data_IF_297328265485
#
_entry.id   IF_297328265485
#
_cell.length_a   1.000
_cell.length_b   1.000
_cell.length_c   1.000
_cell.angle_alpha   90.00
_cell.angle_beta   90.00
_cell.angle_gamma   90.00
#
_symmetry.space_group_name_H-M   'P 1'
#
loop_
_entity.id
_entity.type
_entity.pdbx_description
1 polymer ?
#
# COMPACT_ATOMS: atom_id res chain seq x y z
N UNK A 1 -9.34 17.90 21.00
CA UNK A 1 -9.45 16.57 20.36
C UNK A 1 -10.11 17.32 18.82
N UNK A 2 -9.38 16.97 17.88
CA UNK A 2 -9.34 17.25 16.29
C UNK A 2 -10.29 16.68 15.73
N UNK A 3 -11.12 17.12 15.24
CA UNK A 3 -11.88 16.49 14.33
C UNK A 3 -11.66 15.67 13.34
N UNK A 4 -12.47 14.32 13.45
CA UNK A 4 -12.23 13.29 12.15
C UNK A 4 -12.91 13.39 11.37
N UNK A 5 -12.61 14.14 10.12
CA UNK A 5 -12.44 13.90 8.61
C UNK A 5 -12.76 13.01 7.53
N UNK A 6 -13.65 12.27 7.05
CA UNK A 6 -13.98 11.25 6.19
C UNK A 6 -13.93 11.86 4.87
N UNK A 7 -13.34 11.01 4.31
CA UNK A 7 -14.20 11.73 2.68
C UNK A 7 -13.88 10.03 1.52
N UNK A 8 -14.85 10.74 0.34
CA UNK A 8 -14.77 10.19 -0.75
C UNK A 8 -13.15 10.16 -1.25
N UNK A 9 -13.26 8.99 -2.46
CA UNK A 9 -12.12 9.06 -3.23
C UNK A 9 -11.77 10.35 -3.85
N UNK A 10 -12.62 11.24 -3.72
CA UNK A 10 -12.53 12.04 -4.60
C UNK A 10 -12.68 13.47 -3.90
N UNK A 11 -12.47 13.71 -2.59
CA UNK A 11 -12.45 14.33 -1.86
C UNK A 11 -13.82 15.01 -1.21
N UNK A 12 -15.11 15.22 -1.52
CA UNK A 12 -16.02 15.33 -0.67
C UNK A 12 -16.22 14.52 0.48
N UNK A 13 -16.48 15.44 1.94
CA UNK A 13 -16.77 14.89 2.65
C UNK A 13 -17.69 14.18 3.26
N UNK A 14 -17.57 13.29 3.94
CA UNK A 14 -18.68 12.26 4.27
C UNK A 14 -19.53 13.41 5.38
N UNK A 15 -21.17 13.45 5.44
CA UNK A 15 -21.68 13.87 6.61
C UNK A 15 -22.09 13.00 7.50
N UNK A 16 -22.45 13.35 8.79
CA UNK A 16 -23.41 12.57 10.01
C UNK A 16 -21.81 11.94 10.99
N UNK A 17 -20.85 12.17 10.59
CA UNK A 17 -19.82 12.11 11.68
C UNK A 17 -19.24 13.20 12.64
N UNK A 18 -19.76 13.26 13.95
CA UNK A 18 -18.93 14.10 15.05
C UNK A 18 -19.76 15.04 14.90
N UNK A 19 -20.50 15.02 16.15
CA UNK A 19 -21.31 16.17 17.12
C UNK A 19 -20.97 16.59 17.94
N UNK A 20 -19.38 17.00 18.03
CA UNK A 20 -18.77 17.85 18.64
C UNK A 20 -18.30 19.35 17.97
N UNK A 21 -18.60 20.61 18.16
CA UNK A 21 -18.81 21.63 17.67
C UNK A 21 -17.42 22.13 18.69
N UNK A 22 -16.14 21.65 18.40
CA UNK A 22 -15.09 23.05 18.36
C UNK A 22 -14.51 23.28 17.32
N UNK A 23 -14.97 24.71 17.17
CA UNK A 23 -14.45 25.92 15.95
C UNK A 23 -13.03 25.51 16.29
N UNK A 24 -12.10 25.17 16.18
CA UNK A 24 -11.30 25.19 15.50
C UNK A 24 -11.70 25.39 13.64
N UNK A 25 -10.69 27.13 13.76
CA UNK A 25 -10.89 27.11 11.71
C UNK A 25 -9.84 26.89 11.28
N UNK A 26 -10.14 25.41 11.28
CA UNK A 26 -9.36 24.29 10.39
C UNK A 26 -9.98 24.30 8.73
N UNK A 27 -9.41 25.38 8.02
CA UNK A 27 -10.08 25.23 6.81
C UNK A 27 -8.97 24.67 5.68
N UNK A 28 -8.04 23.55 6.05
CA UNK A 28 -7.11 22.72 5.70
C UNK A 28 -7.69 21.47 6.44
N UNK A 29 -7.96 20.84 4.93
CA UNK A 29 -8.64 19.67 4.98
C UNK A 29 -8.64 18.46 3.62
N UNK A 30 -9.05 18.24 2.80
CA UNK A 30 -8.64 17.37 1.86
C UNK A 30 -7.29 17.67 1.15
N UNK A 31 -6.30 16.50 1.02
CA UNK A 31 -4.86 16.64 0.53
C UNK A 31 -4.06 17.33 1.36
N UNK A 32 -4.50 18.05 2.58
CA UNK A 32 -3.66 19.55 2.82
C UNK A 32 -4.10 20.86 2.48
N UNK A 33 -5.26 20.44 1.13
CA UNK A 33 -5.79 21.64 0.69
C UNK A 33 -6.63 22.96 1.70
N UNK A 34 -7.18 24.27 1.33
CA UNK A 34 -7.65 24.89 1.92
C UNK A 34 -9.38 24.55 1.19
N UNK A 35 -9.99 24.42 1.93
CA UNK A 35 -11.86 24.36 1.68
C UNK A 35 -12.67 26.20 1.91
N UNK A 36 -12.74 26.20 0.50
CA UNK A 36 -13.77 27.41 0.14
C UNK A 36 -14.83 27.03 0.49
N UNK A 37 -15.70 27.48 1.27
CA UNK A 37 -17.03 27.61 2.14
C UNK A 37 -17.91 28.38 1.36
N UNK A 38 -17.15 30.38 0.98
CA UNK A 38 -17.46 30.92 0.69
C UNK A 38 -18.67 31.28 -0.34
N UNK A 39 -19.70 32.00 -0.52
CA UNK A 39 -20.37 31.85 -1.47
C UNK A 39 -21.13 30.24 -1.52
N UNK A 40 -20.83 29.54 -1.05
CA UNK A 40 -21.54 27.83 -1.16
C UNK A 40 -20.55 27.63 -2.82
N UNK A 41 -18.95 28.25 -2.73
CA UNK A 41 -18.52 27.27 -4.09
C UNK A 41 -18.01 26.23 -3.80
N UNK A 42 -17.53 25.79 -2.30
CA UNK A 42 -17.77 24.16 -2.17
C UNK A 42 -16.23 23.67 -2.63
N UNK A 43 -15.24 24.48 -2.52
CA UNK A 43 -14.42 24.42 -3.27
C UNK A 43 -12.95 24.16 -2.81
N UNK A 44 -11.90 23.19 -2.52
CA UNK A 44 -10.76 23.21 -2.78
C UNK A 44 -9.61 23.86 -3.40
N UNK A 45 -8.71 25.34 -2.77
CA UNK A 45 -8.17 25.76 -3.28
C UNK A 45 -7.04 25.22 -3.86
N UNK A 46 -6.26 24.66 -4.94
CA UNK A 46 -5.02 24.26 -4.84
C UNK A 46 -4.66 25.82 -5.83
N UNK A 47 -3.62 25.46 -5.46
CA UNK A 47 -2.45 27.40 -5.89
C UNK A 47 -2.86 27.68 -6.60
N UNK A 48 -2.95 26.90 -8.19
CA UNK A 48 -3.08 26.83 -9.69
C UNK A 48 -5.09 26.83 -9.92
N UNK A 49 -5.71 26.25 -9.65
CA UNK A 49 -6.89 25.93 -9.51
C UNK A 49 -7.31 25.14 -8.62
N UNK A 50 -8.87 26.03 -8.76
CA UNK A 50 -9.81 25.04 -7.65
C UNK A 50 -9.90 23.99 -8.11
N UNK A 51 -10.67 22.91 -7.36
CA UNK A 51 -11.18 21.73 -7.56
C UNK A 51 -12.37 21.55 -6.89
N UNK A 52 -13.32 21.11 -8.05
CA UNK A 52 -14.43 20.53 -7.10
C UNK A 52 -14.47 19.15 -7.01
N UNK A 53 -14.72 18.84 -5.61
CA UNK A 53 -15.08 17.66 -5.43
C UNK A 53 -16.41 16.63 -5.33
N UNK A 54 -17.34 17.76 -5.50
CA UNK A 54 -18.45 17.01 -5.88
C UNK A 54 -18.58 16.52 -7.44
N UNK A 55 -18.05 16.83 -8.41
CA UNK A 55 -17.74 16.51 -9.74
C UNK A 55 -16.43 16.02 -10.24
N UNK A 56 -15.65 15.86 -9.45
CA UNK A 56 -14.14 15.36 -9.27
C UNK A 56 -13.30 15.94 -10.31
N UNK A 57 -13.53 17.25 -10.79
CA UNK A 57 -12.71 18.02 -11.43
C UNK A 57 -12.41 19.88 -11.54
N UNK A 58 -11.26 19.76 -12.00
CA UNK A 58 -10.58 20.83 -11.68
C UNK A 58 -11.88 22.24 -12.19
N UNK A 59 -11.76 23.61 -11.90
CA UNK A 59 -12.19 24.68 -12.38
C UNK A 59 -11.59 25.41 -13.89
N UNK A 60 -10.51 25.05 -14.10
CA UNK A 60 -9.72 25.68 -14.92
C UNK A 60 -9.11 24.48 -15.85
N UNK A 61 -8.32 25.13 -16.87
CA UNK A 61 -7.44 24.07 -17.81
C UNK A 61 -6.24 23.91 -17.15
N UNK A 62 -5.33 22.89 -17.22
CA UNK A 62 -3.95 22.73 -16.50
C UNK A 62 -2.87 23.46 -17.22
N UNK A 63 -2.31 24.43 -16.84
CA UNK A 63 -1.11 25.18 -17.78
C UNK A 63 -0.03 23.90 -18.46
N UNK A 64 0.30 22.79 -18.13
CA UNK A 64 0.74 21.94 -18.28
C UNK A 64 0.11 20.51 -18.96
N UNK A 65 -1.08 20.44 -19.60
CA UNK A 65 -1.94 19.98 -19.93
C UNK A 65 -1.40 19.05 -21.21
N UNK A 66 -0.34 19.36 -22.10
CA UNK A 66 0.23 18.83 -23.00
C UNK A 66 0.88 18.02 -22.75
N UNK A 67 1.18 17.53 -20.98
CA UNK A 67 2.38 17.17 -20.43
C UNK A 67 1.25 15.57 -20.01
N UNK A 68 -0.36 16.10 -20.26
CA UNK A 68 -1.48 14.90 -19.91
C UNK A 68 -2.38 14.19 -21.37
N UNK A 69 -1.54 14.96 -22.41
CA UNK A 69 -2.15 14.90 -23.51
C UNK A 69 -3.27 13.82 -23.55
N UNK A 70 -2.89 12.97 -23.22
CA UNK A 70 -4.68 11.57 -22.87
C UNK A 70 -5.81 11.59 -22.24
N UNK A 71 -5.40 12.58 -20.94
CA UNK A 71 -6.75 13.16 -20.19
C UNK A 71 -7.27 14.21 -20.44
N UNK A 72 -8.58 14.50 -19.76
CA UNK A 72 -9.15 16.01 -19.72
C UNK A 72 -8.37 16.40 -18.89
N UNK A 73 -7.77 17.69 -19.71
CA UNK A 73 -7.69 19.13 -19.24
C UNK A 73 -7.95 19.47 -17.88
N UNK A 74 -9.26 18.94 -17.64
CA UNK A 74 -10.00 19.66 -16.27
C UNK A 74 -9.82 18.23 -15.07
N UNK A 75 -9.20 16.82 -15.62
CA UNK A 75 -8.91 16.06 -14.59
C UNK A 75 -8.58 16.29 -13.25
N UNK A 76 -8.52 15.76 -12.11
CA UNK A 76 -8.35 15.87 -11.15
C UNK A 76 -7.70 14.14 -10.77
N UNK A 77 -6.18 14.25 -10.28
CA UNK A 77 -5.17 13.55 -10.35
C UNK A 77 -5.40 12.14 -11.18
N UNK A 78 -5.39 12.61 -12.73
CA UNK A 78 -5.51 11.67 -13.16
C UNK A 78 -6.93 10.27 -13.41
N UNK A 79 -7.57 11.09 -12.69
CA UNK A 79 -8.87 10.02 -12.23
C UNK A 79 -8.24 8.82 -11.04
N UNK A 80 -7.39 9.40 -10.86
CA UNK A 80 -7.05 8.62 -9.18
C UNK A 80 -6.25 8.97 -8.53
N UNK A 81 -7.23 9.30 -7.31
CA UNK A 81 -7.05 10.44 -6.50
C UNK A 81 -5.83 9.37 -5.39
N UNK A 82 -6.10 8.12 -5.49
CA UNK A 82 -5.45 7.15 -4.76
C UNK A 82 -4.37 7.14 -4.92
N UNK A 83 -3.14 6.79 -6.13
CA UNK A 83 -1.96 6.76 -6.73
C UNK A 83 -2.04 8.26 -6.63
N UNK A 84 -2.47 9.60 -6.80
CA UNK A 84 -1.70 10.82 -7.31
C UNK A 84 -1.99 11.86 -6.61
N UNK A 85 -1.37 12.33 -6.03
CA UNK A 85 -1.59 13.59 -4.80
C UNK A 85 -1.23 14.76 -6.38
N UNK A 86 -2.42 15.78 -6.11
CA UNK A 86 -2.51 17.53 -6.60
C UNK A 86 -1.26 17.71 -5.62
N UNK A 87 -0.38 18.57 -6.09
CA UNK A 87 0.55 19.51 -5.37
C UNK A 87 0.25 20.89 -5.40
N UNK A 88 -0.51 21.40 -6.75
CA UNK A 88 -0.63 22.81 -6.52
C UNK A 88 -2.02 23.21 -7.89
N UNK A 89 -2.18 21.86 -8.45
CA UNK A 89 -3.25 21.82 -9.62
C UNK A 89 -3.15 22.16 -10.60
N UNK A 90 -1.79 21.18 -10.70
CA UNK A 90 -1.19 21.54 -12.15
C UNK A 90 0.03 20.51 -12.17
N UNK A 91 0.60 19.93 -10.81
CA UNK A 91 1.27 19.09 -10.59
C UNK A 91 1.24 18.23 -9.77
N UNK A 92 1.64 16.98 -9.92
CA UNK A 92 1.37 15.51 -9.49
C UNK A 92 2.63 15.31 -8.92
N UNK A 93 2.45 14.44 -7.75
CA UNK A 93 2.93 13.87 -6.75
C UNK A 93 2.55 12.75 -6.60
N UNK A 94 3.15 11.50 -7.01
CA UNK A 94 3.01 10.44 -6.86
C UNK A 94 3.09 9.43 -5.78
N UNK A 95 1.85 9.12 -4.46
CA UNK A 95 2.38 8.63 -3.66
C UNK A 95 3.40 7.55 -4.12
N UNK A 96 4.19 7.74 -2.54
CA UNK A 96 5.24 6.54 -2.56
C UNK A 96 3.95 4.74 -3.15
N UNK A 97 4.78 3.91 -4.34
CA UNK A 97 4.14 2.97 -4.51
C UNK A 97 4.30 1.78 -3.34
N UNK A 98 5.01 1.95 -2.64
CA UNK A 98 5.16 0.99 -1.07
C UNK A 98 4.22 1.57 -0.19
N UNK A 99 3.85 3.25 0.15
CA UNK A 99 2.67 3.34 0.85
C UNK A 99 1.58 3.25 0.37
N UNK A 100 1.34 2.94 -0.87
CA UNK A 100 -0.32 2.72 -1.61
C UNK A 100 -0.55 1.19 -1.37
N UNK A 101 0.55 0.50 -1.44
CA UNK A 101 1.01 -1.11 -1.73
C UNK A 101 0.33 -1.61 0.20
N UNK A 102 0.93 -0.61 0.97
CA UNK A 102 0.59 -0.75 2.46
C UNK A 102 -1.31 -0.48 2.68
N UNK A 103 -1.65 0.74 1.86
CA UNK A 103 -3.08 0.57 2.27
C UNK A 103 -3.94 0.15 1.76
N UNK A 104 -3.63 -0.52 -0.01
CA UNK A 104 -4.13 -1.28 -0.35
C UNK A 104 -4.22 -2.68 0.46
N UNK A 105 -3.29 -3.12 1.34
CA UNK A 105 -3.40 -4.28 1.66
C UNK A 105 -4.17 -3.86 3.16
N UNK A 106 -4.71 -3.15 3.78
CA UNK A 106 -5.33 -2.86 4.64
C UNK A 106 -7.04 -3.39 4.40
N UNK A 107 -7.45 -3.63 5.51
CA UNK A 107 -9.00 -3.98 5.54
C UNK A 107 -9.16 -2.45 5.83
N UNK A 108 -10.63 -2.36 4.84
CA UNK A 108 -11.18 -1.18 4.35
C UNK A 108 -12.13 -0.60 5.87
N UNK A 109 -11.99 -1.34 6.49
CA UNK A 109 -13.30 -1.08 7.94
C UNK A 109 -11.75 -0.22 8.60
N UNK A 110 -10.28 -0.43 8.61
CA UNK A 110 -9.41 0.03 9.36
C UNK A 110 -9.52 1.74 9.43
N UNK A 111 -9.97 1.89 8.47
CA UNK A 111 -9.92 3.97 8.37
C UNK A 111 -8.81 4.16 9.20
N UNK A 112 -7.41 3.91 8.82
CA UNK A 112 -6.15 4.85 9.14
C UNK A 112 -5.60 5.49 7.78
N UNK A 113 -4.89 6.39 8.93
CA UNK A 113 -4.54 7.97 8.24
C UNK A 113 -2.80 7.89 8.51
N UNK A 114 -1.58 7.41 7.65
CA UNK A 114 -0.21 6.99 7.82
C UNK A 114 0.37 8.69 8.27
N UNK A 115 1.11 9.30 9.41
CA UNK A 115 1.78 10.52 9.13
C UNK A 115 3.21 10.13 8.62
N UNK A 116 3.51 10.44 7.43
CA UNK A 116 4.90 10.01 7.24
C UNK A 116 5.91 11.11 7.52
N UNK A 117 6.71 11.35 9.00
CA UNK A 117 7.61 12.30 8.44
C UNK A 117 8.95 11.69 8.76
N UNK A 118 9.93 12.46 7.53
CA UNK A 118 11.30 12.49 7.10
C UNK A 118 11.22 11.03 6.83
N UNK A 119 10.14 10.50 5.61
CA UNK A 119 10.13 9.10 5.06
C UNK A 119 10.00 8.02 6.16
N UNK A 120 9.51 8.17 7.88
CA UNK A 120 9.32 6.95 8.47
C UNK A 120 7.65 7.68 8.80
N UNK A 121 6.85 6.69 8.75
CA UNK A 121 5.81 6.15 9.34
C UNK A 121 5.88 6.77 10.85
N UNK A 122 5.32 7.74 11.28
CA UNK A 122 4.83 7.92 12.85
C UNK A 122 3.89 6.88 13.32
N UNK A 123 4.45 5.87 14.13
CA UNK A 123 3.35 4.90 14.89
C UNK A 123 2.07 5.05 15.51
N UNK A 124 2.54 6.46 16.18
CA UNK A 124 1.43 6.89 16.64
C UNK A 124 0.35 7.63 16.04
N UNK A 125 0.40 7.55 15.04
CA UNK A 125 -0.50 8.19 14.10
C UNK A 125 -1.71 6.89 13.86
N UNK A 126 -0.85 5.51 14.17
CA UNK A 126 -1.68 4.17 13.93
C UNK A 126 -2.06 3.87 14.93
N UNK A 127 -1.48 4.31 16.24
CA UNK A 127 -1.34 3.19 17.35
C UNK A 127 -3.11 3.24 17.66
N UNK A 128 -4.00 3.70 18.16
CA UNK A 128 -5.15 3.32 18.68
C UNK A 128 -5.93 2.72 17.72
N UNK A 129 -5.80 3.22 16.58
CA UNK A 129 -6.69 1.65 15.14
C UNK A 129 -5.61 0.24 15.58
N UNK A 130 -4.74 0.17 15.49
CA UNK A 130 -4.32 -1.07 15.48
C UNK A 130 -4.25 -1.78 16.79
N UNK A 131 -4.25 -0.89 17.75
CA UNK A 131 -4.80 -1.81 19.18
C UNK A 131 -5.83 -2.15 19.18
N UNK A 132 -7.21 -1.81 18.90
CA UNK A 132 -8.66 -1.98 18.55
C UNK A 132 -9.21 -2.73 17.30
N UNK A 133 -8.06 -2.78 16.16
CA UNK A 133 -8.28 -3.92 14.77
C UNK A 133 -8.21 -4.96 15.03
N UNK A 134 -9.05 -6.19 14.29
CA UNK A 134 -8.65 -7.38 14.09
C UNK A 134 -7.35 -7.33 12.58
N UNK A 135 -7.63 -6.08 11.96
CA UNK A 135 -6.39 -6.32 10.75
C UNK A 135 -4.91 -6.38 11.66
N UNK A 136 -4.73 -7.46 10.77
CA UNK A 136 -3.24 -8.28 10.88
C UNK A 136 -2.40 -7.60 10.32
N UNK A 137 -2.54 -6.78 8.94
CA UNK A 137 -1.50 -5.75 8.42
C UNK A 137 -1.30 -4.50 9.11
N UNK A 138 -2.77 -4.08 9.64
CA UNK A 138 -2.38 -2.62 10.58
C UNK A 138 -1.41 -3.49 11.69
N UNK A 139 -1.74 -4.25 12.11
CA UNK A 139 -0.97 -4.74 13.68
C UNK A 139 0.69 -4.50 13.34
N UNK A 140 0.95 -5.45 12.39
CA UNK A 140 2.05 -5.66 11.41
C UNK A 140 2.60 -4.61 11.47
N UNK A 141 2.40 -3.64 10.57
CA UNK A 141 2.52 -2.22 10.23
C UNK A 141 3.20 -1.30 11.72
N UNK A 142 2.13 -1.62 12.77
CA UNK A 142 1.98 -0.49 13.79
C UNK A 142 3.60 -1.38 14.69
N UNK A 143 3.31 -2.49 15.06
CA UNK A 143 4.60 -2.84 15.48
C UNK A 143 6.14 -2.63 14.83
N UNK A 144 6.04 -2.72 13.47
CA UNK A 144 7.02 -2.94 12.31
C UNK A 144 7.34 -1.44 12.70
N UNK A 145 6.31 -0.26 12.98
CA UNK A 145 6.90 1.28 12.62
C UNK A 145 7.22 1.85 14.30
N UNK A 146 6.68 1.00 15.42
CA UNK A 146 7.04 0.94 16.67
C UNK A 146 8.58 0.55 17.00
N UNK A 147 9.07 -0.14 16.33
CA UNK A 147 10.39 -0.98 16.36
C UNK A 147 11.86 -0.07 16.66
N UNK A 148 12.67 -0.47 17.47
CA UNK A 148 13.62 0.58 17.56
C UNK A 148 14.82 -0.19 16.26
N UNK A 149 14.86 -1.18 15.13
CA UNK A 149 14.55 -1.61 14.12
C UNK A 149 14.51 -0.62 12.85
N UNK A 150 15.37 -0.40 12.21
CA UNK A 150 14.67 -0.17 10.98
C UNK A 150 14.54 -0.35 9.73
N UNK A 151 13.54 -0.51 9.57
CA UNK A 151 12.91 -1.60 8.08
C UNK A 151 12.53 -0.55 6.85
N UNK A 152 13.21 -0.67 6.10
CA UNK A 152 13.11 0.11 4.81
C UNK A 152 12.36 -0.73 3.99
N UNK A 153 11.28 0.14 3.37
CA UNK A 153 10.31 -0.76 1.93
C UNK A 153 10.66 -0.27 1.23
N UNK A 154 10.64 -0.60 0.30
CA UNK A 154 10.81 -0.45 -0.98
C UNK A 154 10.70 -0.70 -2.56
N UNK A 155 9.66 -0.45 -3.69
CA UNK A 155 9.62 -0.78 -4.72
C UNK A 155 10.92 -1.08 -5.25
N UNK A 156 11.15 -2.35 -6.05
CA UNK A 156 12.46 -2.34 -6.65
C UNK A 156 11.60 -3.95 -7.64
N UNK A 157 13.12 -3.37 -9.03
CA UNK A 157 12.60 -4.41 -10.17
C UNK A 157 13.68 -5.87 -10.06
N UNK A 158 15.08 -5.19 -8.98
CA UNK A 158 16.10 -6.41 -8.74
C UNK A 158 16.15 -6.57 -6.94
N UNK A 159 16.85 -7.59 -7.15
CA UNK A 159 17.34 -7.64 -5.78
C UNK A 159 18.44 -8.10 -5.41
N UNK A 160 19.56 -8.35 -4.30
CA UNK A 160 20.84 -9.16 -4.64
C UNK A 160 20.47 -10.22 -3.45
N UNK A 161 21.50 -11.27 -4.29
CA UNK A 161 21.48 -13.02 -3.80
C UNK A 161 23.14 -13.11 -3.46
N UNK A 162 23.00 -13.70 -2.40
CA UNK A 162 24.24 -14.04 -2.16
C UNK A 162 24.73 -15.87 -2.22
N UNK A 163 25.17 -16.49 -3.08
CA UNK A 163 25.86 -17.49 -2.79
C UNK A 163 26.57 -17.81 -1.72
N UNK A 164 26.74 -19.57 -1.71
CA UNK A 164 27.33 -20.34 -0.43
C UNK A 164 28.69 -19.73 -0.29
N UNK A 165 29.66 -19.67 -1.12
CA UNK A 165 30.97 -19.04 -1.56
C UNK A 165 30.99 -17.54 -0.87
N UNK A 166 29.68 -16.76 -0.52
CA UNK A 166 30.02 -15.40 -0.27
C UNK A 166 29.69 -14.20 -1.24
N UNK A 167 29.61 -14.85 -2.45
CA UNK A 167 29.66 -13.98 -3.75
C UNK A 167 28.32 -13.28 -4.69
N UNK A 168 28.31 -11.90 -4.59
CA UNK A 168 26.78 -11.29 -4.77
C UNK A 168 26.90 -11.19 -6.25
N UNK A 169 24.95 -11.62 -6.66
CA UNK A 169 24.95 -11.68 -7.73
C UNK A 169 23.21 -10.39 -7.89
N UNK A 170 23.16 -9.86 -8.90
CA UNK A 170 21.91 -9.25 -8.94
C UNK A 170 20.95 -10.30 -9.48
N UNK A 171 19.53 -10.55 -9.07
CA UNK A 171 18.77 -10.79 -9.61
C UNK A 171 17.64 -10.06 -10.24
N UNK A 172 16.64 -10.27 -10.73
CA UNK A 172 15.79 -9.14 -11.35
C UNK A 172 14.27 -9.97 -11.16
N UNK A 173 13.34 -9.15 -10.20
CA UNK A 173 12.18 -10.07 -10.24
C UNK A 173 11.75 -10.34 -11.78
N UNK A 174 10.82 -11.27 -11.72
CA UNK A 174 9.74 -11.40 -12.37
C UNK A 174 8.30 -10.75 -12.87
N UNK A 175 7.54 -10.89 -13.71
CA UNK A 175 6.31 -10.20 -13.21
C UNK A 175 5.67 -11.04 -12.62
N UNK A 176 4.84 -11.56 -11.77
CA UNK A 176 3.81 -12.08 -10.46
C UNK A 176 2.53 -11.90 -12.28
N UNK A 177 1.79 -13.32 -11.79
CA UNK A 177 0.56 -12.90 -12.15
C UNK A 177 -0.56 -13.70 -11.69
N UNK A 178 -1.86 -13.29 -11.86
CA UNK A 178 -2.85 -13.36 -11.35
C UNK A 178 -2.62 -14.99 -12.40
N UNK A 179 -3.35 -16.20 -11.53
CA UNK A 179 -3.49 -17.59 -12.06
C UNK A 179 -4.82 -17.93 -11.74
N UNK A 180 -5.40 -18.98 -12.52
CA UNK A 180 -6.84 -19.53 -12.00
C UNK A 180 -6.59 -21.32 -12.91
N UNK A 181 -6.46 -21.92 -12.22
CA UNK A 181 -6.41 -23.09 -13.23
C UNK A 181 -7.68 -23.64 -14.07
N UNK A 182 -8.86 -22.91 -14.14
CA UNK A 182 -9.78 -23.25 -15.43
C UNK A 182 -9.03 -22.80 -16.71
N UNK A 183 -8.08 -21.67 -16.24
CA UNK A 183 -7.57 -21.61 -17.61
C UNK A 183 -6.36 -22.31 -18.26
N UNK A 184 -6.37 -22.99 -17.60
CA UNK A 184 -5.24 -23.87 -18.06
C UNK A 184 -6.00 -25.16 -19.17
N UNK A 185 -5.07 -25.44 -19.88
CA UNK A 185 -5.43 -26.74 -20.63
C UNK A 185 -5.82 -28.16 -20.18
N UNK A 186 -7.29 -28.96 -20.43
CA UNK A 186 -7.52 -30.26 -19.36
C UNK A 186 -7.09 -30.82 -18.55
N UNK A 187 -5.96 -31.14 -19.03
CA UNK A 187 -4.78 -32.21 -19.17
C UNK A 187 -4.07 -31.71 -17.86
N UNK A 188 -3.47 -30.58 -18.07
CA UNK A 188 -2.93 -29.83 -16.90
C UNK A 188 -3.37 -29.36 -16.04
N UNK A 189 -4.56 -28.98 -16.18
CA UNK A 189 -5.99 -28.63 -15.11
C UNK A 189 -5.90 -29.83 -14.13
N UNK A 190 -6.35 -30.92 -14.32
CA UNK A 190 -6.32 -32.42 -13.98
C UNK A 190 -5.64 -32.55 -12.86
N UNK A 191 -3.90 -32.17 -13.82
CA UNK A 191 -2.65 -32.53 -12.82
C UNK A 191 -2.20 -31.83 -11.45
N UNK A 192 -2.97 -30.62 -11.53
CA UNK A 192 -2.74 -29.35 -10.01
C UNK A 192 -3.70 -30.10 -9.31
N UNK A 193 -5.10 -30.73 -10.17
CA UNK A 193 -6.44 -30.85 -9.33
C UNK A 193 -5.94 -32.61 -8.11
N UNK A 194 -5.09 -33.29 -9.21
CA UNK A 194 -4.23 -34.26 -8.40
C UNK A 194 -3.14 -34.39 -7.60
N UNK A 195 -2.30 -33.06 -7.73
CA UNK A 195 -1.86 -31.98 -6.71
C UNK A 195 -2.08 -31.62 -4.99
N UNK A 196 -3.62 -31.63 -5.63
CA UNK A 196 -4.23 -31.25 -4.27
C UNK A 196 -4.54 -29.34 -4.33
N UNK A 197 -4.27 -28.86 -5.36
CA UNK A 197 -4.09 -27.62 -5.45
C UNK A 197 -5.24 -26.96 -5.51
N UNK A 198 -5.90 -26.43 -4.64
CA UNK A 198 -7.61 -25.27 -5.19
C UNK A 198 -8.07 -25.41 -6.40
N UNK A 199 -9.28 -24.87 -6.38
CA UNK A 199 -9.82 -24.49 -8.04
C UNK A 199 -10.18 -22.83 -7.57
N UNK A 200 -10.23 -21.88 -8.43
CA UNK A 200 -10.09 -20.98 -8.38
C UNK A 200 -8.98 -19.57 -8.44
N UNK A 201 -8.96 -18.49 -8.30
CA UNK A 201 -8.26 -17.40 -9.03
C UNK A 201 -7.50 -16.99 -7.67
N UNK A 202 -5.56 -17.17 -8.11
CA UNK A 202 -4.78 -16.82 -7.53
C UNK A 202 -3.29 -16.22 -7.56
N UNK A 203 -2.78 -15.71 -6.84
CA UNK A 203 -1.51 -15.14 -7.54
C UNK A 203 -0.33 -16.22 -7.92
N UNK A 204 0.55 -15.91 -8.75
CA UNK A 204 1.73 -16.80 -9.31
C UNK A 204 2.58 -15.83 -8.75
N UNK A 205 4.19 -16.09 -8.97
CA UNK A 205 5.79 -15.50 -8.68
C UNK A 205 5.94 -14.94 -7.64
N UNK A 206 7.18 -14.03 -7.71
CA UNK A 206 7.48 -13.61 -6.55
C UNK A 206 6.75 -12.12 -6.17
N UNK A 207 6.29 -11.95 -5.17
CA UNK A 207 6.39 -10.61 -4.72
C UNK A 207 6.76 -9.63 -3.72
N UNK A 208 7.50 -9.99 -3.47
CA UNK A 208 8.84 -9.40 -2.96
C UNK A 208 9.88 -10.15 -2.24
N UNK A 209 11.00 -9.34 -1.15
CA UNK A 209 11.98 -10.32 -0.19
C UNK A 209 12.07 -9.29 0.52
N UNK A 210 12.44 -10.07 1.99
CA UNK A 210 12.94 -9.34 3.05
C UNK A 210 14.25 -10.03 3.43
N UNK A 211 15.11 -8.62 3.16
CA UNK A 211 16.49 -8.70 3.26
C UNK A 211 16.79 -8.46 5.16
N UNK A 212 17.61 -9.09 5.40
CA UNK A 212 17.74 -8.76 6.93
C UNK A 212 19.41 -8.63 6.79
N UNK A 213 19.91 -7.55 8.32
CA UNK A 213 21.20 -7.62 8.23
C UNK A 213 22.25 -8.87 8.90
N UNK A 214 23.34 -9.02 8.22
CA UNK A 214 24.23 -9.83 9.03
C UNK A 214 24.25 -11.01 8.04
N UNK A 215 22.90 -12.15 7.60
CA UNK A 215 22.46 -13.03 6.91
C UNK A 215 23.17 -13.52 5.82
N UNK A 216 22.82 -14.68 5.60
CA UNK A 216 22.89 -14.85 3.56
C UNK A 216 22.37 -14.34 2.81
N UNK A 217 21.18 -13.55 2.96
CA UNK A 217 20.83 -12.38 1.93
C UNK A 217 21.09 -11.31 3.20
N UNK A 218 21.86 -10.15 2.30
CA UNK A 218 22.43 -9.61 3.54
C UNK A 218 21.58 -7.69 3.03
N UNK A 219 21.41 -7.39 3.79
CA UNK A 219 20.63 -5.87 3.35
C UNK A 219 22.06 -4.83 3.43
N UNK A 220 21.79 -4.44 2.39
CA UNK A 220 23.38 -3.38 1.50
C UNK A 220 23.72 -1.69 2.90
N UNK A 221 22.40 -1.49 3.80
CA UNK A 221 22.34 -0.70 4.28
C UNK A 221 22.43 -1.27 5.61
N UNK A 222 22.54 -2.08 6.25
CA UNK A 222 22.59 -2.56 7.72
C UNK A 222 21.42 -2.32 8.52
N UNK A 223 19.90 -1.91 7.82
CA UNK A 223 19.23 -2.17 8.05
C UNK A 223 18.30 -3.33 7.44
N UNK A 224 17.18 -3.41 7.87
CA UNK A 224 16.26 -5.01 7.47
C UNK A 224 15.41 -3.90 6.18
N UNK A 225 15.56 -4.51 5.27
CA UNK A 225 14.85 -3.81 4.08
C UNK A 225 13.68 -4.83 3.30
N UNK A 226 12.59 -4.41 2.97
CA UNK A 226 11.61 -5.26 2.48
C UNK A 226 11.33 -4.89 1.05
N UNK A 227 11.74 -5.58 0.32
CA UNK A 227 11.99 -5.22 -1.12
C UNK A 227 10.27 -5.73 -2.15
N UNK A 228 9.53 -4.75 -2.56
CA UNK A 228 8.23 -5.58 -2.66
C UNK A 228 8.60 -5.32 -4.61
N UNK A 229 8.15 -6.06 -5.12
CA UNK A 229 8.38 -6.38 -6.71
C UNK A 229 7.75 -5.12 -7.69
N UNK A 230 8.10 -4.73 -8.32
CA UNK A 230 8.08 -3.47 -8.83
C UNK A 230 7.24 -3.70 -10.12
N UNK A 231 7.62 -4.80 -10.85
CA UNK A 231 6.64 -5.16 -11.73
C UNK A 231 5.23 -5.96 -11.38
N UNK A 232 4.79 -6.38 -10.24
CA UNK A 232 3.68 -6.55 -10.17
C UNK A 232 2.45 -5.14 -10.14
N UNK A 233 1.34 -6.20 -10.52
CA UNK A 233 -0.25 -5.14 -10.37
C UNK A 233 -0.06 -4.23 -8.37
N UNK A 234 -1.29 -3.48 -8.29
CA UNK A 234 -1.55 -3.08 -6.80
C UNK A 234 -1.79 -4.24 -5.85
N UNK A 235 -2.78 -5.09 -6.81
CA UNK A 235 -3.01 -6.36 -5.65
C UNK A 235 -1.86 -7.36 -5.36
N UNK A 236 -0.97 -7.06 -6.57
CA UNK A 236 0.41 -8.31 -6.16
C UNK A 236 1.25 -7.44 -5.26
N UNK A 237 1.61 -6.36 -5.11
CA UNK A 237 2.05 -5.39 -4.09
C UNK A 237 1.80 -5.56 -2.69
N UNK A 238 0.24 -5.43 -2.43
CA UNK A 238 -0.35 -5.47 -1.29
C UNK A 238 -0.02 -6.53 -0.70
N UNK A 239 -0.47 -7.89 -1.20
CA UNK A 239 -0.19 -9.52 -1.23
C UNK A 239 1.19 -9.16 -0.81
N UNK A 240 1.92 -8.69 -1.36
CA UNK A 240 3.65 -8.56 -1.17
C UNK A 240 4.04 -8.13 -0.07
N UNK A 241 3.48 -7.07 0.44
CA UNK A 241 3.59 -5.90 1.66
C UNK A 241 2.92 -6.93 2.98
N UNK A 242 2.24 -7.86 2.97
CA UNK A 242 1.37 -8.03 3.93
C UNK A 242 2.33 -9.90 3.85
N UNK A 243 2.97 -10.43 3.47
CA UNK A 243 3.59 -11.64 3.20
C UNK A 243 4.98 -10.99 3.92
N UNK A 244 5.96 -10.20 3.02
CA UNK A 244 6.83 -9.86 3.62
C UNK A 244 6.92 -8.98 5.27
N UNK A 245 5.94 -8.55 5.72
CA UNK A 245 5.71 -7.97 7.16
C UNK A 245 5.60 -9.07 7.84
N UNK A 246 4.85 -10.04 7.36
CA UNK A 246 5.03 -11.79 8.34
C UNK A 246 6.21 -11.85 8.30
N UNK A 247 7.15 -12.12 7.66
CA UNK A 247 8.92 -12.10 7.58
C UNK A 247 9.57 -11.42 8.84
N UNK A 248 9.07 -10.12 8.77
CA UNK A 248 9.91 -9.10 9.47
C UNK A 248 9.19 -9.14 11.37
N UNK A 249 7.72 -9.33 11.38
CA UNK A 249 7.58 -9.64 12.59
C UNK A 249 7.99 -10.57 13.10
N UNK A 250 7.98 -11.83 12.54
CA UNK A 250 8.88 -13.28 12.65
C UNK A 250 10.13 -13.05 13.35
N UNK A 251 10.95 -12.16 12.50
CA UNK A 251 12.41 -12.06 13.07
C UNK A 251 12.48 -10.59 13.90
N UNK A 252 11.51 -9.78 13.97
CA UNK A 252 11.87 -8.91 15.08
C UNK A 252 11.49 -9.59 16.57
N UNK A 253 10.33 -10.63 16.50
CA UNK A 253 10.11 -10.94 17.72
C UNK A 253 11.13 -12.45 18.59
N UNK A 254 12.23 -12.46 17.15
CA UNK A 254 13.38 -13.63 17.46
C UNK A 254 12.48 -14.95 17.41
N UNK A 255 11.46 -15.17 16.20
CA UNK A 255 10.97 -16.48 15.70
C UNK A 255 11.84 -17.04 14.57
N UNK A 256 11.73 -17.97 14.00
CA UNK A 256 11.74 -18.85 12.88
C UNK A 256 10.99 -17.41 12.08
N UNK A 257 11.85 -17.37 10.45
CA UNK A 257 11.47 -16.33 9.81
C UNK A 257 11.81 -16.48 8.40
N UNK A 258 12.34 -17.97 7.98
CA UNK A 258 12.44 -17.99 6.90
C UNK A 258 11.95 -18.79 6.45
N UNK A 259 11.37 -19.03 4.91
CA UNK A 259 10.68 -20.50 4.13
C UNK A 259 11.00 -21.60 5.01
N UNK A 260 9.75 -22.49 4.66
CA UNK A 260 10.05 -23.96 5.49
C UNK A 260 10.48 -24.52 6.88
N UNK A 261 11.09 -22.93 7.66
CA UNK A 261 10.93 -23.23 8.70
C UNK A 261 9.60 -23.12 9.92
N UNK A 262 9.73 -24.23 10.87
CA UNK A 262 8.53 -24.35 11.36
C UNK A 262 7.57 -23.88 11.52
N UNK A 263 6.66 -23.37 11.54
CA UNK A 263 5.31 -22.16 11.57
C UNK A 263 5.67 -21.13 10.87
N UNK A 264 6.38 -20.90 10.03
CA UNK A 264 6.17 -19.70 9.15
C UNK A 264 5.55 -20.07 8.12
N UNK A 265 5.19 -20.92 7.53
CA UNK A 265 4.45 -20.62 6.52
C UNK A 265 3.04 -20.36 6.70
N UNK A 266 2.57 -21.31 7.84
CA UNK A 266 1.32 -20.43 8.78
C UNK A 266 1.17 -18.92 8.95
N UNK A 267 2.43 -18.55 9.48
CA UNK A 267 2.43 -17.33 10.02
C UNK A 267 1.99 -16.55 8.31
N UNK A 268 3.17 -16.79 6.95
CA UNK A 268 3.21 -15.88 6.49
C UNK A 268 1.86 -15.95 5.24
N UNK A 269 1.49 -17.35 5.05
CA UNK A 269 0.37 -17.17 3.82
C UNK A 269 -1.03 -17.48 4.95
N UNK A 270 -1.02 -18.35 5.46
CA UNK A 270 -2.65 -18.69 5.96
C UNK A 270 -3.19 -17.21 6.77
N UNK A 271 -1.67 -16.95 7.49
CA UNK A 271 -2.42 -15.52 8.56
C UNK A 271 -2.15 -13.96 7.88
N UNK A 272 -1.32 -14.04 6.87
CA UNK A 272 -1.86 -12.59 6.12
C UNK A 272 -1.55 -12.68 4.53
N UNK A 273 -0.75 -13.22 3.58
CA UNK A 273 -1.13 -13.45 1.93
C UNK A 273 -2.16 -13.25 1.69
N UNK A 274 -2.86 -14.83 2.59
CA UNK A 274 -4.26 -15.40 1.71
C UNK A 274 -5.16 -14.25 2.14
N UNK A 275 -5.14 -14.02 3.33
CA UNK A 275 -6.26 -12.67 4.12
C UNK A 275 -6.46 -11.64 3.16
N UNK A 276 -5.37 -11.15 1.91
CA UNK A 276 -5.01 -9.96 1.95
C UNK A 276 -5.65 -10.69 0.63
N UNK A 277 -5.24 -11.80 0.30
CA UNK A 277 -5.79 -12.20 -1.38
C UNK A 277 -7.18 -12.21 -1.30
N UNK A 278 -7.92 -12.90 -0.13
CA UNK A 278 -9.56 -13.01 0.10
C UNK A 278 -9.88 -11.73 0.08
N UNK A 279 -8.99 -10.69 0.63
CA UNK A 279 -9.97 -9.10 0.54
C UNK A 279 -10.11 -8.46 -0.60
N UNK A 280 -8.62 -8.86 -1.58
CA UNK A 280 -8.98 -8.10 -2.60
C UNK A 280 -9.18 -9.39 -4.01
N UNK A 281 -10.15 -10.31 -3.72
CA UNK A 281 -11.21 -11.10 -4.72
C UNK A 281 -10.61 -12.08 -5.08
N UNK A 282 -9.68 -13.09 -4.28
CA UNK A 282 -9.06 -13.76 -4.88
C UNK A 282 -10.00 -15.11 -4.24
N UNK A 283 -9.78 -16.26 -4.55
CA UNK A 283 -10.65 -17.36 -4.18
C UNK A 283 -9.49 -18.10 -3.15
N UNK A 284 -8.33 -17.87 -3.46
CA UNK A 284 -7.23 -18.46 -2.34
C UNK A 284 -5.67 -18.37 -2.84
#
# INVERSE_FOLDING_TARGET
>A
MLPLHNYYPFGLQHKGYNNATTQENNFIKFQGQELEEDLNKNTYAFQWRDYDPAIGRFNKIDRYSEKYSNYSNYSFTINNPIIYKEIKGDSLKVTNDAILAIYHALDESSNVQFEVKNGYINPESIKDQAEISDDIVLKDLYEIASHESIVELKMATNYKVKDKEGKVYDRNFETPVDFNISDLPSAEAEMYRLFGNPEGTTIQGNLGITLIPGVNSSSESGNIQVLINGYGSLNHRAVGVAHEFGHVVLYLNGKPHGHFQPGVEEAVYDKRADVVKKRLGYDY
#
